data_IF_910084551443
#
_entry.id   IF_910084551443
#
_cell.length_a   1.000
_cell.length_b   1.000
_cell.length_c   1.000
_cell.angle_alpha   90.00
_cell.angle_beta   90.00
_cell.angle_gamma   90.00
#
_symmetry.space_group_name_H-M   'P 1'
#
loop_
_entity.id
_entity.type
_entity.pdbx_description
1 polymer ?
#
# COMPACT_ATOMS: atom_id res chain seq x y z
N UNK A 1 -9.99 -37.79 -28.02
CA UNK A 1 -10.38 -36.78 -28.08
C UNK A 1 -12.10 -36.36 -27.30
N UNK A 2 -12.41 -36.00 -25.77
CA UNK A 2 -13.16 -36.18 -25.51
C UNK A 2 -14.26 -34.51 -26.10
N UNK A 3 -15.63 -34.54 -26.55
CA UNK A 3 -15.80 -33.41 -26.96
C UNK A 3 -16.84 -32.76 -25.73
N UNK A 4 -16.42 -31.83 -25.06
CA UNK A 4 -17.45 -31.30 -23.81
C UNK A 4 -18.60 -30.79 -24.64
N UNK A 5 -19.86 -31.58 -24.41
CA UNK A 5 -20.87 -30.58 -24.90
C UNK A 5 -20.95 -29.59 -24.54
N UNK A 6 -21.22 -28.06 -25.72
CA UNK A 6 -21.32 -27.04 -25.59
C UNK A 6 -22.42 -26.18 -24.85
N UNK A 7 -23.05 -26.12 -23.44
CA UNK A 7 -23.67 -25.42 -22.65
C UNK A 7 -24.50 -24.94 -23.32
N UNK A 8 -25.89 -25.08 -24.38
CA UNK A 8 -26.57 -24.22 -24.69
C UNK A 8 -27.18 -23.37 -24.30
N UNK A 9 -27.60 -23.34 -22.81
CA UNK A 9 -29.20 -23.01 -22.24
C UNK A 9 -29.04 -21.71 -22.84
N UNK A 10 -30.30 -21.37 -23.42
CA UNK A 10 -30.74 -19.97 -23.80
C UNK A 10 -30.63 -19.35 -22.11
N UNK A 11 -29.87 -18.17 -22.09
CA UNK A 11 -30.22 -17.52 -20.80
C UNK A 11 -31.43 -16.47 -20.39
N UNK A 12 -32.46 -17.24 -20.26
CA UNK A 12 -34.39 -16.96 -20.17
C UNK A 12 -34.32 -17.12 -18.99
N UNK A 13 -34.87 -16.12 -17.87
CA UNK A 13 -35.44 -16.26 -16.82
C UNK A 13 -36.50 -15.48 -17.08
N UNK A 14 -37.31 -15.98 -16.20
CA UNK A 14 -38.66 -15.53 -15.94
C UNK A 14 -39.32 -15.72 -17.76
N UNK A 15 -38.94 -16.74 -18.41
CA UNK A 15 -39.45 -16.38 -19.94
C UNK A 15 -39.06 -15.09 -20.81
N UNK A 16 -38.18 -14.38 -20.34
CA UNK A 16 -37.54 -13.24 -20.76
C UNK A 16 -36.14 -13.51 -21.11
N UNK A 17 -35.53 -13.04 -22.56
CA UNK A 17 -34.19 -13.48 -23.24
C UNK A 17 -33.41 -11.93 -22.25
N UNK A 18 -32.37 -12.33 -21.67
CA UNK A 18 -31.24 -11.90 -20.90
C UNK A 18 -30.85 -11.03 -21.63
N UNK A 19 -30.24 -10.02 -21.32
CA UNK A 19 -29.21 -9.31 -22.23
C UNK A 19 -27.49 -9.98 -21.62
N UNK A 20 -27.00 -10.52 -22.45
CA UNK A 20 -25.84 -10.85 -22.73
C UNK A 20 -24.72 -10.48 -21.64
N UNK A 21 -25.00 -8.53 -21.67
CA UNK A 21 -23.76 -8.27 -20.86
C UNK A 21 -25.03 -6.92 -20.42
N UNK A 22 -24.89 -6.11 -19.32
CA UNK A 22 -25.04 -5.16 -18.65
C UNK A 22 -24.44 -3.84 -19.27
N UNK A 23 -24.15 -3.04 -20.20
CA UNK A 23 -23.94 -2.30 -20.36
C UNK A 23 -24.00 -0.68 -19.60
N UNK A 24 -24.71 -0.69 -18.52
CA UNK A 24 -24.69 -0.08 -17.89
C UNK A 24 -23.56 0.03 -16.69
N UNK A 25 -22.68 0.71 -16.62
CA UNK A 25 -21.59 0.45 -15.11
C UNK A 25 -22.14 0.68 -14.05
N UNK A 26 -22.00 -0.85 -13.09
CA UNK A 26 -21.84 -0.92 -11.87
C UNK A 26 -21.80 -0.08 -11.13
N UNK A 27 -22.68 0.84 -9.95
CA UNK A 27 -22.11 1.93 -9.77
C UNK A 27 -20.52 1.24 -8.37
N UNK A 28 -19.58 2.31 -8.29
CA UNK A 28 -18.97 2.11 -7.61
C UNK A 28 -17.57 3.37 -6.68
N UNK A 29 -17.16 3.18 -5.94
CA UNK A 29 -16.72 4.37 -5.28
C UNK A 29 -15.62 5.16 -6.47
N UNK A 30 -15.35 4.42 -7.74
CA UNK A 30 -14.12 5.60 -8.76
C UNK A 30 -15.84 6.09 -9.43
N UNK A 31 -16.72 5.57 -9.49
CA UNK A 31 -17.92 6.66 -10.58
C UNK A 31 -18.43 7.12 -9.75
N UNK A 32 -19.01 6.64 -8.70
CA UNK A 32 -20.38 7.43 -7.73
C UNK A 32 -19.77 8.31 -6.33
N UNK A 33 -20.61 8.90 -6.31
CA UNK A 33 -20.20 9.86 -5.00
C UNK A 33 -20.38 8.88 -3.69
N UNK A 34 -19.97 9.01 -2.55
CA UNK A 34 -19.65 8.22 -1.70
C UNK A 34 -20.48 8.59 -0.57
N UNK A 35 -21.27 8.13 0.67
CA UNK A 35 -21.70 8.98 1.75
C UNK A 35 -20.87 8.47 2.51
N UNK A 36 -20.09 7.54 2.84
CA UNK A 36 -19.49 7.08 3.38
C UNK A 36 -17.94 6.39 3.16
N UNK A 37 -17.21 6.63 3.52
CA UNK A 37 -15.80 5.67 2.95
C UNK A 37 -16.08 4.34 2.84
N UNK A 38 -15.52 4.12 1.45
CA UNK A 38 -15.52 2.67 1.54
C UNK A 38 -14.56 1.96 2.05
N UNK A 39 -14.31 0.57 2.94
CA UNK A 39 -13.31 0.09 3.11
C UNK A 39 -12.85 -0.63 2.34
N UNK A 40 -11.90 -1.16 0.81
CA UNK A 40 -12.11 -2.43 0.12
C UNK A 40 -10.57 -3.04 0.10
N UNK A 41 -10.94 -4.23 -0.59
CA UNK A 41 -9.18 -5.31 -0.51
C UNK A 41 -9.10 -6.05 -1.72
N UNK A 42 -8.04 -5.36 -2.16
CA UNK A 42 -7.82 -6.55 -3.02
C UNK A 42 -7.03 -7.75 -3.08
N UNK A 43 -6.72 -8.34 -3.76
CA UNK A 43 -5.66 -9.65 -4.14
C UNK A 43 -4.34 -8.97 -3.40
N UNK A 44 -3.16 -9.46 -2.54
CA UNK A 44 -2.09 -8.88 -2.40
C UNK A 44 -0.92 -8.88 -3.97
N UNK A 45 -1.27 -10.29 -4.18
CA UNK A 45 0.40 -10.50 -5.16
C UNK A 45 1.07 -11.89 -4.69
N UNK A 46 1.33 -12.41 -5.63
CA UNK A 46 2.42 -13.54 -5.54
C UNK A 46 3.35 -13.22 -4.09
N UNK A 47 4.05 -13.65 -3.24
CA UNK A 47 5.18 -13.32 -2.55
C UNK A 47 4.59 -12.39 -1.19
N UNK A 48 3.56 -11.59 -1.40
CA UNK A 48 2.93 -10.90 -0.76
C UNK A 48 1.65 -10.98 0.18
N UNK A 49 1.35 -10.02 1.45
CA UNK A 49 0.27 -10.65 2.24
C UNK A 49 -0.31 -9.27 2.87
N UNK A 50 -1.53 -9.11 2.86
CA UNK A 50 -1.95 -7.88 3.45
C UNK A 50 -2.07 -8.38 5.30
N UNK A 51 -0.82 -7.25 6.11
CA UNK A 51 -1.08 -7.49 6.90
C UNK A 51 -2.36 -7.00 7.73
N UNK A 52 -2.47 -5.94 7.16
CA UNK A 52 -3.98 -5.09 8.03
C UNK A 52 -5.04 -6.26 6.91
N UNK A 53 -5.75 -6.32 8.13
CA UNK A 53 -7.58 -6.66 7.87
C UNK A 53 -9.00 -5.21 7.67
N UNK A 54 -9.58 -5.39 7.19
CA UNK A 54 -10.73 -4.49 6.92
C UNK A 54 -11.26 -3.54 8.21
N UNK A 55 -11.22 -4.18 8.93
CA UNK A 55 -11.55 -4.17 10.50
C UNK A 55 -10.38 -3.53 11.38
N UNK A 56 -8.76 -3.96 11.07
CA UNK A 56 -7.74 -2.81 11.34
C UNK A 56 -8.11 -1.92 10.82
N UNK A 57 -8.39 -1.29 9.67
CA UNK A 57 -8.56 -0.25 9.59
C UNK A 57 -9.99 0.65 9.63
N UNK A 58 -10.44 0.22 10.00
CA UNK A 58 -12.16 1.00 10.96
C UNK A 58 -11.93 0.90 12.35
N UNK A 59 -11.12 -0.01 12.82
CA UNK A 59 -10.72 0.18 14.39
C UNK A 59 -9.59 1.26 14.52
N UNK A 60 -8.86 1.73 13.35
CA UNK A 60 -8.13 2.86 13.26
C UNK A 60 -8.69 4.37 13.06
N UNK A 61 -9.40 4.25 11.98
CA UNK A 61 -10.63 5.08 11.79
C UNK A 61 -11.41 5.79 12.96
N UNK A 62 -11.65 4.97 14.08
CA UNK A 62 -11.96 5.16 15.15
C UNK A 62 -11.23 6.40 15.56
N UNK A 63 -10.56 5.98 15.72
CA UNK A 63 -9.10 6.74 16.68
C UNK A 63 -9.08 8.16 16.30
N UNK A 64 -8.71 8.39 14.82
CA UNK A 64 -8.89 9.69 14.57
C UNK A 64 -9.97 11.01 14.79
N UNK A 65 -9.18 11.97 16.05
CA UNK A 65 -10.21 13.16 16.00
C UNK A 65 -11.00 13.71 14.73
N UNK A 66 -12.29 14.02 14.44
CA UNK A 66 -12.75 14.51 14.18
C UNK A 66 -13.01 13.93 12.13
N UNK A 67 -12.80 12.85 12.08
CA UNK A 67 -12.61 12.07 11.24
C UNK A 67 -13.57 12.39 9.77
N UNK A 68 -14.68 12.85 10.42
CA UNK A 68 -15.89 13.82 9.35
C UNK A 68 -15.38 14.92 8.58
N UNK A 69 -14.34 15.32 9.34
CA UNK A 69 -13.48 16.94 8.46
C UNK A 69 -12.23 16.12 7.20
N UNK A 70 -11.57 15.08 8.08
CA UNK A 70 -10.18 14.90 7.38
C UNK A 70 -11.04 13.56 6.47
N UNK A 71 -11.92 13.64 6.57
CA UNK A 71 -12.44 12.63 5.21
C UNK A 71 -13.45 13.17 4.34
N UNK A 72 -13.47 13.79 3.97
CA UNK A 72 -14.74 14.92 3.29
C UNK A 72 -14.67 14.61 2.06
N UNK A 73 -13.12 14.28 1.47
CA UNK A 73 -13.00 14.13 -0.11
C UNK A 73 -13.08 12.71 -0.23
N UNK A 74 -12.75 11.95 0.82
CA UNK A 74 -12.06 10.61 0.78
C UNK A 74 -13.12 9.45 0.50
N UNK A 75 -12.96 8.79 -0.63
CA UNK A 75 -14.10 7.67 -0.71
C UNK A 75 -14.04 6.89 -1.14
N UNK A 76 -12.42 6.27 -0.91
CA UNK A 76 -12.47 4.92 -0.35
C UNK A 76 -11.10 4.38 0.37
N UNK A 77 -10.64 3.52 1.03
CA UNK A 77 -9.24 2.90 1.89
C UNK A 77 -9.50 1.93 1.38
N UNK A 78 -8.38 1.54 0.34
CA UNK A 78 -8.24 0.38 -0.37
C UNK A 78 -6.88 -0.50 -0.25
N UNK A 79 -7.17 -1.76 0.50
CA UNK A 79 -6.06 -2.60 1.15
C UNK A 79 -5.43 -2.89 -0.24
N UNK A 80 -4.52 -2.29 -1.28
CA UNK A 80 -4.02 -3.34 -2.75
C UNK A 80 -3.08 -3.41 -2.68
N UNK A 81 -3.17 -4.17 -4.42
CA UNK A 81 -2.01 -5.24 -4.60
C UNK A 81 -0.56 -4.19 -4.49
N UNK A 82 0.73 -4.99 -4.09
CA UNK A 82 2.14 -4.60 -3.78
C UNK A 82 2.55 -3.59 -5.22
N UNK A 83 2.54 -2.20 -4.61
CA UNK A 83 3.30 -1.53 -5.69
C UNK A 83 5.10 -1.12 -5.15
N UNK A 84 5.85 -1.64 -6.16
CA UNK A 84 7.52 -2.03 -5.65
C UNK A 84 7.97 -0.19 -5.42
N UNK A 85 8.07 0.04 -4.08
CA UNK A 85 9.09 1.52 -3.53
C UNK A 85 7.85 2.61 -2.87
N UNK A 86 6.39 1.43 -2.76
CA UNK A 86 5.38 2.97 -1.77
C UNK A 86 4.71 2.24 -0.87
N UNK A 87 4.72 3.02 0.58
CA UNK A 87 3.99 1.72 1.46
C UNK A 87 2.56 1.97 1.57
N UNK A 88 2.23 3.35 0.59
CA UNK A 88 1.11 3.64 0.24
C UNK A 88 0.78 4.93 -0.51
N UNK A 89 -0.19 5.26 -1.34
CA UNK A 89 -0.28 6.09 -2.04
C UNK A 89 -1.75 6.71 -2.22
N UNK A 90 -2.20 8.35 -2.20
CA UNK A 90 -3.19 8.37 -2.68
C UNK A 90 -3.43 8.75 -3.60
N UNK A 91 -4.71 8.78 -4.72
CA UNK A 91 -5.08 9.12 -5.61
C UNK A 91 -6.49 9.03 -6.20
N UNK A 92 -7.35 10.01 -6.61
CA UNK A 92 -8.25 10.59 -6.73
C UNK A 92 -9.41 10.34 -5.51
N UNK A 93 -9.37 10.60 -4.30
CA UNK A 93 -10.26 10.31 -3.10
C UNK A 93 -9.81 8.78 -2.97
N UNK A 94 -9.60 7.89 -3.43
CA UNK A 94 -8.63 6.82 -2.75
C UNK A 94 -7.30 6.87 -2.08
N UNK A 95 -7.57 6.08 -0.69
CA UNK A 95 -5.64 6.19 -0.08
C UNK A 95 -5.56 4.99 -0.32
N UNK A 96 -4.70 3.62 -0.87
CA UNK A 96 -4.42 2.76 -1.00
C UNK A 96 -3.32 2.16 -0.35
N UNK A 97 -3.40 1.26 0.33
CA UNK A 97 -2.63 1.06 1.01
C UNK A 97 -1.73 -0.73 0.77
N UNK A 98 -0.27 -0.68 0.39
CA UNK A 98 0.21 -1.43 -0.19
C UNK A 98 0.07 -2.88 0.28
N UNK A 99 0.24 -4.08 -0.08
CA UNK A 99 0.40 -5.71 0.57
C UNK A 99 2.30 -5.21 0.49
N UNK A 100 2.68 -6.13 2.21
CA UNK A 100 3.79 -6.83 2.06
C UNK A 100 4.39 -7.72 1.79
N UNK A 101 5.72 -7.72 1.64
CA UNK A 101 6.50 -9.26 1.31
C UNK A 101 6.01 -10.41 2.65
N UNK A 102 6.28 -11.52 2.26
CA UNK A 102 6.22 -12.40 3.26
C UNK A 102 6.86 -12.85 4.55
N UNK A 103 8.23 -12.77 3.35
CA UNK A 103 9.47 -12.55 4.73
C UNK A 103 9.70 -11.60 5.51
N UNK A 104 8.92 -10.29 5.44
CA UNK A 104 8.61 -8.67 6.16
C UNK A 104 10.34 -8.04 5.65
N UNK A 105 11.03 -8.38 4.53
CA UNK A 105 12.44 -7.67 4.60
C UNK A 105 11.86 -7.11 3.94
N UNK A 106 12.19 -5.79 4.18
CA UNK A 106 12.10 -4.39 3.13
C UNK A 106 13.73 -4.11 3.19
N UNK A 107 14.03 -3.93 1.84
CA UNK A 107 15.17 -2.87 1.17
C UNK A 107 14.60 -1.28 1.31
N UNK A 108 15.33 -0.74 1.77
CA UNK A 108 14.92 1.01 2.02
C UNK A 108 15.83 1.69 1.78
N UNK A 109 15.44 2.50 0.74
CA UNK A 109 16.62 4.40 0.79
C UNK A 109 16.76 4.81 2.10
N UNK A 110 18.36 5.08 2.14
CA UNK A 110 19.04 5.83 3.11
C UNK A 110 18.28 7.58 3.32
N UNK A 111 17.82 7.77 2.57
CA UNK A 111 17.08 9.03 3.05
C UNK A 111 15.48 8.59 3.48
N UNK A 112 14.84 7.58 3.21
CA UNK A 112 13.76 7.37 3.50
C UNK A 112 13.84 6.52 5.07
N UNK A 113 14.60 5.96 5.33
CA UNK A 113 15.20 5.49 6.64
C UNK A 113 15.65 6.42 7.61
N UNK A 114 16.31 7.31 6.86
CA UNK A 114 16.85 8.55 8.60
C UNK A 114 15.92 9.08 8.53
N UNK A 115 15.26 9.59 7.67
CA UNK A 115 13.76 10.55 8.07
C UNK A 115 12.88 9.60 8.88
N UNK A 116 12.58 8.36 8.67
CA UNK A 116 11.38 7.88 9.59
C UNK A 116 12.72 7.07 10.72
N UNK A 117 13.47 7.18 10.96
CA UNK A 117 14.38 6.46 12.41
C UNK A 117 14.19 6.22 13.31
N UNK A 118 13.51 7.68 14.12
CA UNK A 118 12.66 7.50 15.17
C UNK A 118 11.56 6.63 15.09
N UNK A 119 10.84 6.62 14.20
CA UNK A 119 9.38 5.88 14.33
C UNK A 119 10.11 4.09 14.65
N UNK A 120 11.19 3.89 13.45
CA UNK A 120 11.40 2.67 13.44
C UNK A 120 12.55 2.29 14.89
N UNK A 121 13.00 2.84 15.70
CA UNK A 121 13.70 2.95 16.54
C UNK A 121 12.47 2.82 18.00
N UNK A 122 11.53 3.90 17.80
CA UNK A 122 10.36 3.22 18.64
C UNK A 122 9.31 2.41 18.59
N UNK A 123 8.99 1.58 17.55
CA UNK A 123 8.40 0.35 16.89
C UNK A 123 10.08 -0.77 17.44
N UNK A 124 11.08 -0.80 17.69
CA UNK A 124 12.22 -1.83 17.57
C UNK A 124 12.59 -2.43 16.22
N UNK A 125 12.01 -1.49 14.87
CA UNK A 125 12.78 -2.11 13.68
C UNK A 125 14.12 -2.80 14.10
N UNK A 126 14.18 -4.12 13.92
CA UNK A 126 15.57 -4.67 13.58
C UNK A 126 16.03 -4.20 11.81
N UNK A 127 17.38 -3.71 12.00
CA UNK A 127 18.21 -3.26 10.38
C UNK A 127 19.34 -3.98 10.29
N UNK A 128 19.82 -4.24 9.17
CA UNK A 128 21.03 -4.16 9.00
C UNK A 128 21.38 -3.88 7.91
N UNK A 129 22.89 -2.74 8.38
CA UNK A 129 23.49 -2.06 7.36
C UNK A 129 24.50 -2.43 6.22
N UNK A 130 24.74 -2.42 5.57
CA UNK A 130 25.78 -3.08 4.35
C UNK A 130 26.35 -1.83 3.59
N UNK A 131 27.43 -1.26 3.33
CA UNK A 131 27.83 -0.23 2.74
C UNK A 131 27.85 -0.80 1.05
N UNK A 132 27.29 -0.39 0.42
CA UNK A 132 26.87 -0.59 -1.11
C UNK A 132 28.43 -0.20 -1.94
N UNK A 133 29.12 0.26 -1.50
CA UNK A 133 30.44 0.95 -2.32
C UNK A 133 31.45 0.55 -1.57
N UNK A 134 31.87 -0.33 -0.22
CA UNK A 134 32.92 -0.63 -0.06
C UNK A 134 33.51 -1.61 -0.89
N UNK A 135 32.74 -1.88 -2.21
CA UNK A 135 33.44 -2.70 -3.25
C UNK A 135 33.84 -2.05 -4.17
N UNK A 136 33.65 -0.56 -4.20
CA UNK A 136 33.96 0.08 -5.23
C UNK A 136 34.54 1.56 -4.58
N UNK A 137 35.34 1.72 -3.98
CA UNK A 137 36.22 2.52 -3.22
C UNK A 137 36.76 3.69 -4.45
N UNK A 138 37.56 3.79 -5.54
CA UNK A 138 37.29 4.46 -6.82
C UNK A 138 36.16 5.56 -6.97
N UNK A 139 34.92 5.26 -6.45
CA UNK A 139 34.09 6.17 -6.51
C UNK A 139 34.09 7.68 -6.26
N UNK A 140 34.22 7.46 -4.86
CA UNK A 140 34.25 8.38 -4.00
C UNK A 140 35.29 9.83 -4.67
N UNK A 141 36.46 9.32 -4.57
CA UNK A 141 37.80 9.77 -5.40
C UNK A 141 37.20 10.71 -6.53
N UNK A 142 36.20 9.99 -7.29
CA UNK A 142 35.77 11.15 -9.02
C UNK A 142 34.26 11.83 -8.40
N UNK A 143 34.24 12.20 -7.77
CA UNK A 143 32.63 13.00 -7.13
C UNK A 143 33.21 13.90 -6.03
N UNK A 144 34.83 13.67 -5.95
CA UNK A 144 34.52 15.52 -5.29
C UNK A 144 34.43 16.00 -3.76
N UNK A 145 32.75 15.31 -3.90
CA UNK A 145 32.59 15.68 -2.32
C UNK A 145 32.80 14.83 -1.36
N UNK A 146 33.67 15.95 -0.69
CA UNK A 146 34.51 14.82 0.80
C UNK A 146 33.09 15.60 1.87
N UNK A 147 32.23 15.52 1.86
CA UNK A 147 31.35 16.50 2.55
C UNK A 147 29.88 15.50 3.25
N UNK A 148 29.48 14.70 2.27
CA UNK A 148 28.24 13.93 2.67
C UNK A 148 27.93 12.60 1.94
N UNK A 149 29.27 11.73 1.74
CA UNK A 149 29.17 10.62 1.10
C UNK A 149 28.13 9.72 2.01
N UNK A 150 28.20 9.39 3.22
CA UNK A 150 27.48 8.33 4.02
C UNK A 150 25.47 8.31 3.97
N UNK A 151 25.37 9.47 3.68
CA UNK A 151 23.81 9.49 3.49
C UNK A 151 23.39 8.73 2.16
N UNK A 152 24.06 7.91 1.46
CA UNK A 152 23.50 7.47 0.20
C UNK A 152 24.43 6.08 0.14
N UNK A 153 25.16 5.81 0.93
CA UNK A 153 26.14 4.49 0.91
C UNK A 153 25.81 3.50 1.20
N UNK A 154 24.57 2.92 1.88
CA UNK A 154 24.28 1.83 2.44
C UNK A 154 22.93 0.95 1.97
N UNK A 155 23.25 -0.04 1.55
CA UNK A 155 21.59 -0.99 1.93
C UNK A 155 21.00 -1.25 2.87
N UNK A 156 20.26 -0.24 3.19
CA UNK A 156 19.56 -0.99 4.27
C UNK A 156 18.12 -1.91 4.54
N UNK A 157 18.41 -2.77 4.89
CA UNK A 157 17.20 -4.46 5.34
C UNK A 157 16.94 -3.83 6.28
N UNK A 158 15.54 -3.61 6.63
CA UNK A 158 14.86 -4.02 8.14
C UNK A 158 14.05 -4.79 7.74
N UNK A 159 13.89 -5.49 9.53
CA UNK A 159 13.03 -6.73 9.06
C UNK A 159 12.35 -6.04 10.19
N UNK A 160 10.83 -6.62 9.67
CA UNK A 160 9.34 -6.23 10.43
C UNK A 160 8.43 -7.71 10.80
N UNK A 161 8.19 -7.09 12.18
CA UNK A 161 7.19 -8.24 12.36
C UNK A 161 5.79 -7.77 11.82
N UNK A 162 4.80 -9.08 12.23
CA UNK A 162 3.37 -8.37 11.15
C UNK A 162 2.90 -7.43 12.14
N UNK A 163 2.72 -7.14 13.38
CA UNK A 163 2.42 -5.78 14.18
C UNK A 163 3.26 -4.85 13.58
N UNK A 164 4.68 -4.34 13.57
CA UNK A 164 5.02 -3.68 12.96
C UNK A 164 4.83 -2.87 11.45
N UNK A 165 4.26 -4.08 10.87
CA UNK A 165 3.72 -3.72 9.54
C UNK A 165 2.38 -2.73 9.61
N UNK A 166 1.72 -3.64 9.99
CA UNK A 166 0.32 -3.01 10.51
C UNK A 166 0.68 -1.29 10.77
N UNK A 167 1.09 -1.15 11.94
CA UNK A 167 1.48 -0.28 12.78
C UNK A 167 1.60 0.83 11.94
N UNK A 168 3.02 0.62 10.81
CA UNK A 168 3.49 1.49 9.83
C UNK A 168 2.85 1.61 8.63
N UNK A 169 1.86 1.03 8.31
CA UNK A 169 1.12 1.24 7.50
C UNK A 169 0.30 2.28 7.57
N UNK A 170 -0.13 2.09 8.96
CA UNK A 170 -1.50 2.71 9.29
C UNK A 170 -0.64 4.35 9.75
N UNK A 171 0.27 4.44 9.94
CA UNK A 171 0.98 5.47 10.98
C UNK A 171 1.42 6.55 8.91
N UNK A 172 1.84 5.73 8.14
CA UNK A 172 1.96 6.55 6.87
C UNK A 172 0.99 7.30 6.17
N UNK A 173 -0.34 6.25 6.26
CA UNK A 173 -1.32 6.54 5.96
C UNK A 173 -1.78 7.69 6.81
N UNK A 174 -1.71 8.19 8.19
CA UNK A 174 -2.10 9.73 8.05
C UNK A 174 -1.01 10.42 8.12
N UNK A 175 0.16 10.17 7.96
CA UNK A 175 0.67 11.44 7.60
C UNK A 175 0.54 12.04 6.04
N UNK A 176 0.01 10.69 5.40
CA UNK A 176 -0.16 11.42 3.47
C UNK A 176 -1.39 11.86 3.79
N UNK A 177 -2.55 11.93 4.59
CA UNK A 177 -3.64 12.20 4.84
C UNK A 177 -3.69 13.28 5.24
N UNK A 178 -2.90 13.75 6.04
CA UNK A 178 -2.67 15.21 6.85
C UNK A 178 -1.80 15.96 6.20
N UNK A 179 -1.01 15.38 5.40
CA UNK A 179 -0.13 16.31 4.63
C UNK A 179 -0.86 17.31 3.14
N UNK A 180 -1.73 16.53 2.97
CA UNK A 180 -2.32 16.87 1.44
C UNK A 180 -4.14 17.87 2.01
N UNK A 181 -4.40 17.62 3.44
CA UNK A 181 -5.38 18.50 3.81
C UNK A 181 -4.83 19.83 4.71
N UNK A 182 -4.08 20.50 4.20
CA UNK A 182 -3.55 21.71 5.09
C UNK A 182 -2.67 22.44 3.60
#
# INVERSE_FOLDING_TARGET
MRQNPRKSTPKVKKGRVQKKNNHQETPNYWNTTQREVIVDKEKPGEGFRHYLTKQDVLDFIDLIPNWSIVSEDLKAIMLAFNNDGYDCWYEGGVIRICAWPKDLLISMSNGYFFDHKELFDRLDVRYTMKDHYLERPWYYEKLGEVHNPRKHAYNIVCEFTPNQSKSISVTTYLITSTREAL
#
